data_IF_551930456514
#
_entry.id   IF_551930456514
#
_cell.length_a   1.000
_cell.length_b   1.000
_cell.length_c   1.000
_cell.angle_alpha   90.00
_cell.angle_beta   90.00
_cell.angle_gamma   90.00
#
_symmetry.space_group_name_H-M   'P 1'
#
loop_
_entity.id
_entity.type
_entity.pdbx_description
1 polymer ?
#
# COMPACT_ATOMS: atom_id res chain seq x y z
N UNK A 1 9.27 50.76 -19.55
CA UNK A 1 7.86 50.36 -19.37
C UNK A 1 7.19 49.19 -18.77
N UNK A 2 6.98 48.52 -18.15
CA UNK A 2 6.62 47.30 -17.78
C UNK A 2 6.48 46.22 -18.99
N UNK A 3 6.53 45.49 -18.85
CA UNK A 3 6.15 43.33 -19.17
C UNK A 3 6.90 42.58 -18.11
N UNK A 4 6.14 42.45 -16.83
CA UNK A 4 6.15 41.26 -16.12
C UNK A 4 5.61 39.85 -16.57
N UNK A 5 6.41 39.24 -17.32
CA UNK A 5 5.26 37.69 -17.44
C UNK A 5 5.62 36.84 -16.39
N UNK A 6 4.74 36.48 -15.00
CA UNK A 6 4.87 35.38 -14.36
C UNK A 6 4.19 34.10 -14.29
N UNK A 7 4.63 33.35 -13.79
CA UNK A 7 4.40 31.94 -13.60
C UNK A 7 4.51 30.80 -14.51
N UNK A 8 5.80 30.60 -15.05
CA UNK A 8 5.91 28.98 -14.84
C UNK A 8 6.32 28.96 -13.20
N UNK A 9 5.51 27.77 -12.78
CA UNK A 9 5.39 26.85 -11.38
C UNK A 9 6.55 25.60 -11.91
N UNK A 10 7.57 26.26 -11.49
CA UNK A 10 8.62 25.02 -11.49
C UNK A 10 8.86 24.27 -10.35
N UNK A 11 8.83 22.79 -10.23
CA UNK A 11 9.14 21.79 -8.97
C UNK A 11 10.57 22.38 -8.51
N UNK A 12 10.60 21.63 -7.18
CA UNK A 12 11.53 22.06 -6.15
C UNK A 12 11.90 20.96 -7.05
N UNK A 13 12.97 20.82 -7.85
CA UNK A 13 14.10 19.75 -7.49
C UNK A 13 15.39 20.42 -7.77
N UNK A 14 16.58 19.58 -7.12
CA UNK A 14 17.85 20.56 -6.97
C UNK A 14 18.25 21.53 -6.13
N UNK A 15 18.49 21.81 -5.21
CA UNK A 15 19.78 22.29 -4.14
C UNK A 15 20.39 21.11 -4.13
N UNK A 16 21.48 21.54 -5.13
CA UNK A 16 22.90 21.10 -5.51
C UNK A 16 23.88 21.45 -3.90
N UNK A 17 24.19 20.62 -3.18
CA UNK A 17 25.29 20.65 -2.13
C UNK A 17 26.55 20.66 -2.77
N UNK A 18 27.05 21.64 -2.38
CA UNK A 18 28.99 21.41 -2.80
C UNK A 18 29.55 21.03 -2.14
N UNK A 19 29.45 19.69 -1.57
CA UNK A 19 30.22 18.60 -0.92
C UNK A 19 29.44 17.22 -1.21
N UNK A 20 30.43 16.45 -1.89
CA UNK A 20 30.49 15.02 -2.04
C UNK A 20 30.20 14.31 -1.28
N UNK A 21 29.43 14.52 -0.28
CA UNK A 21 28.49 13.10 0.49
C UNK A 21 27.25 12.76 0.17
N UNK A 22 27.24 11.96 -1.02
CA UNK A 22 25.61 11.32 -1.45
C UNK A 22 25.37 10.70 -0.02
N UNK A 23 24.75 11.70 1.38
CA UNK A 23 24.08 10.81 2.00
C UNK A 23 23.09 10.01 1.06
N UNK A 24 22.95 8.74 0.80
CA UNK A 24 21.99 8.04 0.49
C UNK A 24 21.10 7.75 1.85
N UNK A 25 19.82 8.76 1.90
CA UNK A 25 18.59 8.71 3.03
C UNK A 25 17.91 7.32 2.19
N UNK A 26 17.44 6.54 3.36
CA UNK A 26 16.41 5.62 3.07
C UNK A 26 15.51 5.70 2.18
N UNK A 27 15.06 5.68 1.10
CA UNK A 27 14.32 6.23 0.28
C UNK A 27 12.83 5.87 0.79
N UNK A 28 12.10 6.55 1.63
CA UNK A 28 11.05 6.44 2.52
C UNK A 28 10.21 6.70 0.96
N UNK A 29 9.45 5.82 1.14
CA UNK A 29 8.68 6.08 -0.73
C UNK A 29 7.60 7.33 -0.67
N UNK A 30 8.15 8.53 -1.23
CA UNK A 30 7.69 10.16 -1.45
C UNK A 30 5.72 9.63 -1.50
N UNK A 31 4.73 10.13 -0.39
CA UNK A 31 3.55 9.81 -0.68
C UNK A 31 3.34 10.11 -2.49
N UNK A 32 2.86 9.36 -3.09
CA UNK A 32 2.19 9.63 -4.56
C UNK A 32 0.69 10.16 -4.24
N UNK A 33 0.43 10.84 -5.07
CA UNK A 33 -1.12 11.14 -5.45
C UNK A 33 -1.75 10.38 -6.59
N UNK A 34 -0.79 9.77 -7.46
CA UNK A 34 -0.82 8.36 -8.73
C UNK A 34 -1.73 7.69 -7.88
N UNK A 35 -3.32 7.70 -8.24
CA UNK A 35 -4.44 6.57 -7.52
C UNK A 35 -3.86 5.24 -8.49
N UNK A 36 -3.37 5.13 -9.43
CA UNK A 36 -3.14 3.73 -10.11
C UNK A 36 -1.84 3.23 -9.49
N UNK A 37 -0.68 4.05 -9.64
CA UNK A 37 0.22 3.60 -8.69
C UNK A 37 0.07 3.42 -7.41
N UNK A 38 -0.37 4.06 -6.62
CA UNK A 38 -0.79 3.23 -5.14
C UNK A 38 -1.43 2.30 -5.17
N UNK A 39 -2.66 1.84 -5.84
CA UNK A 39 -3.32 0.93 -5.61
C UNK A 39 -2.64 -0.24 -6.23
N UNK A 40 -1.41 -0.15 -7.41
CA UNK A 40 -0.47 -1.19 -7.65
C UNK A 40 0.06 -1.58 -6.43
N UNK A 41 0.93 -0.45 -6.19
CA UNK A 41 1.88 -0.90 -4.41
C UNK A 41 0.80 -1.50 -3.44
N UNK A 42 -0.38 -1.11 -3.45
CA UNK A 42 -0.84 -2.07 -1.99
C UNK A 42 -1.37 -2.99 -2.77
N UNK A 43 -1.90 -3.94 -4.09
CA UNK A 43 -1.91 -4.78 -4.16
C UNK A 43 -0.58 -5.90 -4.21
N UNK A 44 0.68 -5.02 -4.70
CA UNK A 44 1.52 -5.83 -4.34
C UNK A 44 2.10 -6.27 -3.09
N UNK A 45 2.02 -4.90 -2.16
CA UNK A 45 2.00 -5.36 -0.96
C UNK A 45 1.57 -6.44 0.13
N UNK A 46 0.10 -6.48 -0.75
CA UNK A 46 -1.22 -7.75 -0.17
C UNK A 46 -0.17 -8.81 -0.88
N UNK A 47 -0.04 -9.25 -2.23
CA UNK A 47 0.40 -10.20 -2.69
C UNK A 47 1.83 -10.40 -1.73
N UNK A 48 2.92 -9.50 -0.97
CA UNK A 48 4.06 -9.85 -0.55
C UNK A 48 3.73 -10.35 0.82
N UNK A 49 2.62 -10.17 1.74
CA UNK A 49 1.85 -10.88 2.71
C UNK A 49 1.38 -12.24 2.42
N UNK A 50 0.64 -12.86 1.65
CA UNK A 50 0.66 -14.30 1.38
C UNK A 50 1.77 -14.76 1.07
N UNK A 51 2.86 -14.12 0.63
CA UNK A 51 4.06 -14.85 0.08
C UNK A 51 4.31 -15.32 1.64
N UNK A 52 5.19 -14.19 1.87
CA UNK A 52 5.73 -14.43 3.34
C UNK A 52 5.13 -15.32 3.94
N UNK A 53 3.98 -14.97 4.57
CA UNK A 53 2.99 -16.30 5.06
C UNK A 53 3.40 -17.56 4.95
N UNK A 54 3.03 -18.18 3.57
CA UNK A 54 3.41 -19.30 3.10
C UNK A 54 4.99 -19.84 3.09
N UNK A 55 5.58 -18.84 3.32
CA UNK A 55 7.11 -19.22 3.20
C UNK A 55 7.50 -19.56 4.70
N UNK A 56 7.04 -18.56 5.41
CA UNK A 56 6.78 -18.39 7.12
C UNK A 56 6.49 -20.20 7.92
N UNK A 57 5.00 -20.47 7.11
CA UNK A 57 5.00 -21.68 7.27
C UNK A 57 4.83 -22.89 6.78
N UNK A 58 5.84 -22.72 5.66
CA UNK A 58 6.99 -23.84 5.70
C UNK A 58 8.72 -23.51 6.21
N UNK A 59 8.69 -22.82 6.98
CA UNK A 59 10.07 -22.60 8.18
C UNK A 59 11.06 -22.27 7.14
N UNK A 60 10.93 -21.64 5.77
CA UNK A 60 11.61 -21.03 5.02
C UNK A 60 11.69 -19.37 4.65
N UNK A 61 11.04 -18.59 5.77
CA UNK A 61 11.49 -17.34 6.07
C UNK A 61 10.84 -17.36 7.57
N UNK A 62 11.52 -16.46 8.42
CA UNK A 62 11.48 -15.81 10.13
C UNK A 62 9.76 -14.76 10.04
N UNK A 63 9.39 -14.90 11.14
CA UNK A 63 7.89 -14.05 11.06
C UNK A 63 8.46 -12.29 11.07
N UNK A 64 9.56 -12.00 11.34
CA UNK A 64 10.30 -10.73 10.74
C UNK A 64 9.91 -9.88 9.52
N UNK A 65 10.37 -11.16 8.64
CA UNK A 65 9.86 -10.97 7.18
C UNK A 65 8.73 -11.01 6.89
N UNK A 66 7.51 -11.69 7.28
CA UNK A 66 6.14 -11.13 7.71
C UNK A 66 5.76 -9.81 7.98
N UNK A 67 6.11 -9.45 8.80
CA UNK A 67 6.36 -8.15 9.87
C UNK A 67 7.14 -7.26 8.99
N UNK A 68 7.95 -6.99 8.25
CA UNK A 68 8.68 -6.33 7.07
C UNK A 68 7.64 -6.26 5.89
N UNK A 69 6.41 -6.88 5.30
CA UNK A 69 5.85 -7.00 4.64
C UNK A 69 4.77 -6.35 5.14
N UNK A 70 4.35 -6.69 6.22
CA UNK A 70 2.90 -5.86 7.02
C UNK A 70 3.47 -4.28 7.01
N UNK A 71 4.61 -3.82 7.38
CA UNK A 71 4.85 -2.65 7.29
C UNK A 71 5.02 -1.88 5.96
N UNK A 72 5.26 -2.80 4.72
CA UNK A 72 5.02 -2.28 3.33
C UNK A 72 3.98 -2.42 2.89
N UNK A 73 2.86 -2.94 3.77
CA UNK A 73 1.51 -2.93 3.18
C UNK A 73 0.74 -1.44 3.95
N UNK A 74 1.46 -1.31 4.68
CA UNK A 74 0.80 0.09 5.60
C UNK A 74 1.38 1.44 5.12
N UNK A 75 2.30 1.52 4.82
CA UNK A 75 2.81 2.61 4.00
C UNK A 75 2.57 2.57 2.08
N UNK A 76 2.14 1.45 1.68
CA UNK A 76 1.35 1.24 0.57
C UNK A 76 -0.16 1.75 0.69
N UNK A 77 -0.69 1.43 1.80
CA UNK A 77 -2.55 1.92 2.01
C UNK A 77 -2.13 3.32 1.95
N UNK A 78 -1.37 4.16 3.24
CA UNK A 78 -1.14 5.36 3.32
C UNK A 78 -1.30 5.96 2.38
N UNK A 79 -0.33 5.66 1.20
CA UNK A 79 -0.58 6.12 -0.35
C UNK A 79 -1.39 5.61 -0.99
N UNK A 80 -2.55 4.81 -0.63
CA UNK A 80 -3.79 5.10 -1.47
C UNK A 80 -4.81 6.03 -0.49
N UNK A 81 -4.74 6.10 0.62
CA UNK A 81 -5.47 7.16 1.43
C UNK A 81 -5.33 8.53 1.03
N UNK A 82 -3.99 8.94 0.89
CA UNK A 82 -3.69 10.00 0.12
C UNK A 82 -3.86 10.66 -1.00
N UNK A 83 -4.00 9.36 -1.99
CA UNK A 83 -3.58 9.50 -3.23
C UNK A 83 -5.65 10.10 -3.58
N UNK A 84 -6.39 8.72 -2.81
CA UNK A 84 -7.71 9.26 -2.59
C UNK A 84 -8.75 10.43 -2.32
N UNK A 85 -7.74 10.94 -1.18
CA UNK A 85 -7.79 12.24 -0.53
C UNK A 85 -8.11 13.54 -1.22
N UNK A 86 -6.51 13.58 -2.18
CA UNK A 86 -6.70 14.54 -3.34
C UNK A 86 -7.71 14.72 -4.17
N UNK A 87 -8.66 14.23 -4.38
CA UNK A 87 -9.62 13.72 -5.34
C UNK A 87 -11.43 13.89 -4.46
N UNK A 88 -10.97 14.29 -3.32
CA UNK A 88 -11.97 14.00 -1.86
C UNK A 88 -12.99 13.55 -1.76
N UNK A 89 -12.38 12.14 -1.88
CA UNK A 89 -12.68 10.40 -1.60
C UNK A 89 -12.35 10.37 0.06
N UNK A 90 -13.46 9.60 0.22
CA UNK A 90 -13.69 9.75 1.55
C UNK A 90 -13.05 7.58 1.49
N UNK A 91 -12.09 7.25 2.64
CA UNK A 91 -11.65 6.22 2.62
C UNK A 91 -11.81 5.48 4.44
N UNK A 92 -12.94 6.19 5.24
CA UNK A 92 -12.75 6.10 6.75
C UNK A 92 -13.30 4.70 6.45
N UNK A 93 -13.72 4.18 5.75
CA UNK A 93 -14.83 2.84 5.51
C UNK A 93 -13.02 1.60 5.30
N UNK A 94 -12.41 2.04 4.41
CA UNK A 94 -11.46 0.61 4.70
C UNK A 94 -9.63 1.06 5.87
N UNK A 95 -10.19 2.07 6.32
CA UNK A 95 -8.77 2.46 7.70
C UNK A 95 -8.88 1.54 8.55
N UNK A 96 -10.12 0.68 8.83
CA UNK A 96 -10.09 -0.44 10.31
C UNK A 96 -9.10 -1.45 9.66
N UNK A 97 -8.94 -2.05 8.57
CA UNK A 97 -8.39 -2.82 7.87
C UNK A 97 -6.85 -3.13 8.12
N UNK A 98 -6.02 -2.15 7.99
CA UNK A 98 -5.16 -2.57 8.72
C UNK A 98 -4.50 -3.02 9.84
N UNK A 99 -5.80 -2.21 11.02
CA UNK A 99 -5.90 -2.66 12.82
C UNK A 99 -6.24 -4.83 13.03
N UNK A 100 -7.14 -4.43 12.07
CA UNK A 100 -7.44 -6.34 11.78
C UNK A 100 -6.48 -6.83 11.32
N UNK A 101 -5.70 -6.89 10.59
CA UNK A 101 -4.75 -7.44 9.47
C UNK A 101 -3.47 -7.94 10.92
N UNK A 102 -3.35 -6.91 11.61
CA UNK A 102 -2.41 -6.82 12.28
C UNK A 102 -2.23 -7.45 13.63
N UNK A 103 -3.91 -7.31 13.90
CA UNK A 103 -4.31 -8.77 15.42
C UNK A 103 -4.14 -10.13 14.53
N UNK A 104 -4.88 -10.25 13.61
CA UNK A 104 -4.16 -11.42 13.21
C UNK A 104 -2.96 -12.17 12.64
N UNK A 105 -2.32 -11.08 12.33
CA UNK A 105 -0.88 -11.81 12.09
C UNK A 105 -0.26 -12.08 13.44
N UNK A 106 -0.90 -10.93 14.96
CA UNK A 106 0.29 -11.09 15.58
C UNK A 106 -0.54 -12.51 16.59
N UNK A 107 -1.41 -13.08 16.05
CA UNK A 107 -1.84 -14.29 16.59
C UNK A 107 -1.25 -15.24 16.17
N UNK A 108 -0.76 -15.12 14.87
CA UNK A 108 -0.63 -15.97 14.23
C UNK A 108 1.09 -16.52 13.78
N UNK A 109 1.80 -15.51 13.91
CA UNK A 109 3.00 -15.19 13.96
C UNK A 109 3.55 -16.05 15.62
N UNK A 110 2.90 -15.65 16.28
CA UNK A 110 2.94 -16.24 17.92
C UNK A 110 2.91 -17.75 18.33
N UNK A 111 2.48 -18.06 17.30
CA UNK A 111 2.57 -19.53 17.06
C UNK A 111 3.57 -20.58 16.49
N UNK A 112 3.94 -21.63 16.86
CA UNK A 112 4.58 -22.07 16.10
C UNK A 112 4.71 -22.31 14.48
N UNK A 113 5.71 -22.31 13.77
CA UNK A 113 5.69 -21.97 12.40
C UNK A 113 4.76 -23.59 11.86
N UNK A 114 3.84 -23.70 11.22
CA UNK A 114 3.14 -24.86 10.39
C UNK A 114 2.12 -24.13 9.21
N UNK A 115 2.39 -25.40 8.55
CA UNK A 115 1.12 -25.42 7.59
C UNK A 115 -0.51 -25.50 7.92
N UNK A 116 -0.77 -25.98 9.08
CA UNK A 116 -2.04 -26.06 10.25
C UNK A 116 -1.93 -24.60 11.14
N UNK A 117 -1.20 -24.60 11.18
CA UNK A 117 -1.45 -22.97 11.79
C UNK A 117 -1.82 -21.64 11.16
N UNK A 118 -1.04 -21.92 9.75
CA UNK A 118 -1.83 -21.11 8.70
C UNK A 118 -3.10 -21.21 8.33
N UNK A 119 -3.56 -22.56 8.03
CA UNK A 119 -4.50 -22.66 7.37
C UNK A 119 -5.52 -22.14 8.33
N UNK A 120 -5.45 -22.55 9.88
CA UNK A 120 -6.19 -21.64 10.65
C UNK A 120 -6.76 -20.29 10.71
N UNK A 121 -5.93 -19.42 10.14
CA UNK A 121 -5.62 -17.95 10.10
C UNK A 121 -6.29 -17.88 8.74
N UNK A 122 -5.87 -18.54 7.56
CA UNK A 122 -6.28 -17.86 6.11
C UNK A 122 -7.73 -17.68 6.48
N UNK A 123 -9.11 -18.05 6.29
CA UNK A 123 -10.23 -17.70 6.56
C UNK A 123 -10.13 -15.95 6.90
N UNK A 124 -9.25 -15.63 8.06
CA UNK A 124 -9.65 -14.52 8.44
C UNK A 124 -8.36 -13.23 7.51
N UNK A 125 -7.83 -13.90 7.09
CA UNK A 125 -6.51 -13.11 6.29
C UNK A 125 -6.80 -12.90 5.24
N UNK A 126 -7.72 -13.50 4.13
CA UNK A 126 -8.30 -13.04 3.14
C UNK A 126 -9.59 -12.74 2.90
N UNK A 127 -10.00 -12.77 4.45
CA UNK A 127 -11.15 -11.61 4.50
C UNK A 127 -11.05 -10.23 4.70
N UNK A 128 -9.73 -9.87 5.27
CA UNK A 128 -9.60 -8.85 5.57
C UNK A 128 -8.23 -8.38 4.15
N UNK A 129 -8.19 -8.94 3.32
CA UNK A 129 -7.30 -8.76 1.80
C UNK A 129 -7.98 -8.65 0.86
N UNK A 130 -9.80 -9.44 0.99
CA UNK A 130 -10.93 -9.18 0.82
C UNK A 130 -11.73 -7.88 0.49
N UNK A 131 -11.63 -7.65 1.87
CA UNK A 131 -12.39 -5.91 2.41
C UNK A 131 -11.68 -5.05 1.85
N UNK A 132 -10.07 -4.99 1.80
CA UNK A 132 -9.59 -3.68 1.08
C UNK A 132 -9.65 -3.32 -0.27
N UNK A 133 -9.41 -5.15 -1.32
CA UNK A 133 -10.20 -5.09 -2.57
C UNK A 133 -11.39 -4.34 -2.93
N UNK A 134 -12.42 -4.84 -2.08
CA UNK A 134 -13.80 -4.37 -2.43
C UNK A 134 -13.71 -2.77 -2.20
N UNK A 135 -13.24 -2.13 -1.04
CA UNK A 135 -12.90 -0.97 -0.53
C UNK A 135 -12.56 -0.07 -1.88
N UNK A 136 -11.31 -0.54 -2.01
CA UNK A 136 -10.51 0.18 -3.63
C UNK A 136 -11.36 0.30 -4.67
N UNK A 137 -12.04 -1.26 -5.30
CA UNK A 137 -12.77 -1.12 -6.19
C UNK A 137 -13.96 0.04 -6.16
N UNK A 138 -14.75 0.16 -5.09
CA UNK A 138 -15.71 1.32 -4.86
C UNK A 138 -15.10 2.59 -5.29
N UNK A 139 -13.63 2.70 -4.31
CA UNK A 139 -13.27 4.53 -4.29
C UNK A 139 -12.33 4.59 -5.67
N UNK A 140 -12.44 3.33 -6.61
CA UNK A 140 -11.44 3.56 -8.12
C UNK A 140 -13.09 3.88 -8.83
N UNK A 141 -14.11 3.24 -8.79
CA UNK A 141 -15.31 3.72 -9.16
C UNK A 141 -16.10 5.27 -9.26
N UNK A 142 -15.52 5.68 -7.64
CA UNK A 142 -15.48 7.27 -7.54
C UNK A 142 -14.75 8.10 -8.16
N UNK A 143 -13.59 7.97 -8.10
CA UNK A 143 -11.90 8.00 -9.00
C UNK A 143 -12.27 8.70 -10.42
N UNK A 144 -13.17 7.62 -10.82
CA UNK A 144 -13.63 7.82 -12.15
C UNK A 144 -14.54 8.29 -12.87
N UNK A 145 -15.71 8.23 -12.24
CA UNK A 145 -16.75 9.58 -11.86
C UNK A 145 -15.98 10.86 -12.03
N UNK A 146 -15.40 11.14 -11.49
CA UNK A 146 -14.20 12.36 -10.75
C UNK A 146 -13.69 12.69 -11.89
N UNK A 147 -13.13 12.15 -12.28
CA UNK A 147 -11.71 12.43 -13.08
C UNK A 147 -12.43 12.07 -15.04
N UNK A 148 -13.50 11.08 -15.52
CA UNK A 148 -13.06 10.77 -16.55
C UNK A 148 -12.02 9.57 -16.99
N UNK A 149 -11.35 9.05 -16.31
CA UNK A 149 -10.21 8.22 -16.36
C UNK A 149 -10.82 7.20 -17.10
N UNK A 150 -10.02 5.94 -17.71
CA UNK A 150 -10.53 4.65 -18.15
C UNK A 150 -9.89 3.92 -16.92
N UNK A 151 -10.91 2.83 -16.90
CA UNK A 151 -11.02 1.91 -15.63
C UNK A 151 -9.63 1.07 -15.65
N UNK A 152 -8.89 1.10 -14.30
CA UNK A 152 -7.53 0.77 -14.04
C UNK A 152 -8.09 -0.69 -13.71
N UNK A 153 -7.05 -1.71 -14.52
CA UNK A 153 -7.22 -2.95 -14.81
C UNK A 153 -6.40 -3.70 -13.91
N UNK A 154 -7.79 -3.68 -12.64
CA UNK A 154 -7.36 -4.71 -11.24
C UNK A 154 -7.62 -6.16 -11.71
N UNK A 155 -6.71 -7.09 -11.02
CA UNK A 155 -7.01 -8.26 -11.22
C UNK A 155 -7.83 -8.57 -10.34
N UNK A 156 -8.90 -9.62 -11.19
CA UNK A 156 -10.51 -10.24 -10.64
C UNK A 156 -9.77 -10.48 -8.91
N UNK A 157 -9.01 -11.67 -9.22
CA UNK A 157 -8.18 -12.26 -7.70
C UNK A 157 -6.97 -12.09 -7.37
N UNK A 158 -6.48 -12.16 -6.60
CA UNK A 158 -5.38 -12.56 -6.23
C UNK A 158 -5.21 -14.12 -6.03
N UNK A 159 -5.02 -14.93 -7.41
CA UNK A 159 -4.37 -16.27 -7.10
C UNK A 159 -2.67 -16.72 -6.75
#
# INVERSE_FOLDING_TARGET
>A
MQAYRSNSVRSPSCLSNPHGLQLVYPQYPTPTTDVPAAVHALITAMKSIQTSLQAWASVRAAAEKVSDAYINFGNAFNAVVHAFSAYNIDTRDIHPIPQRLRSILEVCLGQNPSPAALSAYMPEVRQQLFDVLAGLRTKQAAWRAATGRPPLLLPVSLD
#
